data_IF_681809323503
#
_entry.id   IF_681809323503
#
_cell.length_a   1.000
_cell.length_b   1.000
_cell.length_c   1.000
_cell.angle_alpha   90.00
_cell.angle_beta   90.00
_cell.angle_gamma   90.00
#
_symmetry.space_group_name_H-M   'P 1'
#
loop_
_entity.id
_entity.type
_entity.pdbx_description
1 polymer ?
#
# COMPACT_ATOMS: atom_id res chain seq x y z
N UNK A 1 10.57 -17.18 -3.00
CA UNK A 1 10.69 -15.84 -1.36
C UNK A 1 10.94 -16.47 -0.02
N UNK A 2 11.98 -16.58 0.62
CA UNK A 2 12.01 -16.81 1.48
C UNK A 2 11.03 -16.99 2.98
N UNK A 3 10.83 -18.00 3.79
CA UNK A 3 9.51 -17.35 4.84
C UNK A 3 10.30 -17.58 5.75
N UNK A 4 10.82 -18.58 6.31
CA UNK A 4 11.69 -18.75 7.28
C UNK A 4 11.06 -18.11 8.58
N UNK A 5 11.64 -17.91 9.38
CA UNK A 5 11.15 -17.94 11.06
C UNK A 5 10.78 -16.67 11.04
N UNK A 6 10.92 -15.31 10.07
CA UNK A 6 10.39 -13.98 10.14
C UNK A 6 8.76 -14.16 9.05
N UNK A 7 8.41 -15.14 8.44
CA UNK A 7 7.17 -15.19 7.60
C UNK A 7 7.42 -14.56 6.96
N UNK A 8 6.14 -14.10 5.96
CA UNK A 8 5.94 -13.63 4.92
C UNK A 8 6.45 -12.12 4.90
N UNK A 9 7.05 -11.69 3.91
CA UNK A 9 7.47 -10.26 3.67
C UNK A 9 6.72 -9.48 4.22
N UNK A 10 7.39 -8.33 4.89
CA UNK A 10 6.56 -6.99 5.14
C UNK A 10 5.98 -6.46 3.80
N UNK A 11 6.37 -5.92 2.76
CA UNK A 11 5.88 -5.46 1.49
C UNK A 11 4.67 -6.28 0.44
N UNK A 12 5.11 -7.47 0.68
CA UNK A 12 3.80 -8.42 0.24
C UNK A 12 2.34 -8.18 1.34
N UNK A 13 2.70 -8.36 2.41
CA UNK A 13 1.81 -7.94 3.45
C UNK A 13 1.11 -6.65 3.35
N UNK A 14 2.12 -5.50 2.98
CA UNK A 14 1.49 -4.25 2.82
C UNK A 14 1.18 -4.49 1.47
N UNK A 15 1.34 -5.03 0.41
CA UNK A 15 0.33 -4.64 -0.71
C UNK A 15 -1.23 -5.32 -0.52
N UNK A 16 -1.16 -6.57 0.08
CA UNK A 16 -2.69 -6.75 0.39
C UNK A 16 -3.12 -5.53 1.24
N UNK A 17 -2.89 -5.10 1.81
CA UNK A 17 -3.52 -4.10 3.04
C UNK A 17 -3.82 -2.79 1.90
N UNK A 18 -2.97 -2.38 1.34
CA UNK A 18 -3.42 -1.21 -0.01
C UNK A 18 -4.54 -1.78 -0.71
N UNK A 19 -3.86 -2.58 -1.67
CA UNK A 19 -5.52 -3.48 -2.17
C UNK A 19 -6.57 -3.06 -1.75
N UNK A 20 -6.90 -3.73 -0.22
CA UNK A 20 -7.82 -4.02 0.86
C UNK A 20 -8.66 -2.53 0.85
N UNK A 21 -8.12 -1.49 1.28
CA UNK A 21 -8.13 -0.33 1.68
C UNK A 21 -8.96 0.44 -0.26
N UNK A 22 -8.01 0.61 -0.62
CA UNK A 22 -8.74 0.36 -2.18
C UNK A 22 -9.80 0.51 -2.62
N UNK A 23 -9.81 -0.87 -2.68
CA UNK A 23 -10.95 -2.08 -2.82
C UNK A 23 -12.38 -1.29 -2.12
N UNK A 24 -11.97 -1.57 -0.73
CA UNK A 24 -13.12 -0.76 -0.09
C UNK A 24 -13.52 0.46 -0.09
N UNK A 25 -13.35 0.85 -1.14
CA UNK A 25 -13.52 2.50 -1.37
C UNK A 25 -13.88 2.59 -2.61
N UNK A 26 -13.92 1.18 -3.39
CA UNK A 26 -14.11 1.40 -4.98
C UNK A 26 -13.28 2.21 -5.82
N UNK A 27 -12.00 2.48 -5.78
CA UNK A 27 -11.55 3.28 -6.11
C UNK A 27 -10.47 2.43 -7.11
N UNK A 28 -10.34 3.37 -8.47
CA UNK A 28 -9.19 2.97 -9.56
C UNK A 28 -7.90 3.17 -8.76
N UNK A 29 -7.12 2.24 -9.80
CA UNK A 29 -5.70 3.04 -9.73
C UNK A 29 -5.32 4.15 -10.12
N UNK A 30 -6.25 4.57 -11.06
CA UNK A 30 -6.02 5.88 -11.80
C UNK A 30 -6.94 7.28 -10.91
N UNK A 31 -7.82 6.59 -10.03
CA UNK A 31 -8.13 7.56 -8.57
C UNK A 31 -7.48 7.83 -7.92
N UNK A 32 -7.00 6.75 -7.35
CA UNK A 32 -5.42 6.33 -6.39
C UNK A 32 -4.20 7.74 -6.40
N UNK A 33 -3.93 7.13 -7.98
CA UNK A 33 -3.17 8.12 -8.91
C UNK A 33 -3.17 9.42 -8.39
N UNK A 34 -4.39 9.76 -9.05
CA UNK A 34 -4.87 11.79 -9.11
C UNK A 34 -4.77 12.17 -7.68
N UNK A 35 -5.28 11.21 -6.99
CA UNK A 35 -5.64 11.52 -5.39
C UNK A 35 -4.51 11.65 -4.50
N UNK A 36 -3.45 10.78 -4.49
CA UNK A 36 -2.29 10.91 -3.81
C UNK A 36 -0.92 11.62 -4.77
N UNK A 37 -1.26 11.72 -5.91
CA UNK A 37 0.12 12.20 -7.03
C UNK A 37 1.28 10.99 -7.08
N UNK A 38 1.00 9.87 -6.80
CA UNK A 38 1.68 8.33 -6.94
C UNK A 38 1.96 8.08 -8.34
N UNK A 39 2.45 7.36 -9.12
CA UNK A 39 2.03 6.85 -10.35
C UNK A 39 0.89 5.54 -10.27
N UNK A 40 0.60 5.81 -11.41
CA UNK A 40 -0.54 4.19 -11.17
C UNK A 40 0.46 2.84 -11.50
N UNK A 41 1.41 3.18 -12.24
CA UNK A 41 2.44 1.48 -12.08
C UNK A 41 3.03 1.52 -10.56
N UNK A 42 3.52 2.49 -10.26
CA UNK A 42 4.30 2.22 -9.05
C UNK A 42 3.07 1.70 -7.89
N UNK A 43 1.83 2.25 -7.70
CA UNK A 43 0.70 1.94 -6.92
C UNK A 43 0.66 0.67 -7.66
N UNK A 44 0.49 -0.15 -8.59
CA UNK A 44 0.16 -1.84 -9.01
C UNK A 44 1.67 -2.41 -8.69
N UNK A 45 2.42 -1.74 -8.64
CA UNK A 45 3.87 -2.68 -8.32
C UNK A 45 3.58 -2.83 -6.48
N UNK A 46 3.51 -1.40 -5.81
CA UNK A 46 3.07 -1.72 -4.20
C UNK A 46 2.25 -2.94 -3.69
N UNK A 47 1.09 -2.84 -4.78
CA UNK A 47 0.03 -4.02 -3.95
C UNK A 47 0.23 -5.10 -4.65
N UNK A 48 1.02 -5.16 -5.31
CA UNK A 48 1.72 -6.81 -5.82
C UNK A 48 3.06 -7.28 -4.93
N UNK A 49 3.42 -5.66 -4.00
CA UNK A 49 4.79 -6.60 -3.48
C UNK A 49 5.65 -6.44 -4.12
N UNK A 50 6.40 -5.83 -5.59
CA UNK A 50 6.84 -5.95 -6.02
C UNK A 50 7.90 -4.41 -5.74
N UNK A 51 7.23 -3.73 -5.24
CA UNK A 51 8.05 -2.87 -4.74
C UNK A 51 7.73 -2.32 -3.32
N UNK A 52 9.09 -1.81 -2.23
CA UNK A 52 8.90 -1.41 -0.90
C UNK A 52 8.66 0.14 -0.79
N UNK A 53 7.46 0.50 -0.39
CA UNK A 53 7.38 1.75 0.19
C UNK A 53 8.46 2.34 1.16
N UNK A 54 8.78 3.69 0.24
CA UNK A 54 9.41 4.42 1.50
C UNK A 54 8.61 5.35 2.36
N UNK A 55 9.52 5.85 3.72
CA UNK A 55 8.83 6.69 4.38
C UNK A 55 7.43 7.46 4.11
N UNK A 56 8.09 8.41 3.03
CA UNK A 56 7.35 9.53 2.73
C UNK A 56 6.04 8.88 1.68
N UNK A 57 6.35 7.55 1.50
CA UNK A 57 5.21 6.88 0.37
C UNK A 57 3.96 6.26 1.67
N UNK A 58 4.54 5.69 2.18
CA UNK A 58 3.71 5.89 3.71
C UNK A 58 2.91 6.63 4.33
N UNK A 59 3.68 7.78 4.72
CA UNK A 59 2.90 8.82 4.64
C UNK A 59 1.82 9.61 3.80
N UNK A 60 2.17 9.64 2.72
CA UNK A 60 1.34 10.17 1.44
C UNK A 60 0.30 8.95 1.17
N UNK A 61 0.42 7.98 1.57
CA UNK A 61 -0.89 6.73 1.31
C UNK A 61 -1.51 7.36 2.21
N UNK A 62 -1.28 6.99 3.97
CA UNK A 62 -1.93 7.23 4.85
C UNK A 62 -3.05 8.26 4.56
N UNK A 63 -2.43 9.57 4.25
CA UNK A 63 -3.15 10.83 4.33
C UNK A 63 -4.02 10.81 3.07
N UNK A 64 -3.87 9.94 2.01
CA UNK A 64 -5.15 9.82 0.84
C UNK A 64 -6.08 9.10 1.33
N UNK A 65 -5.45 7.83 2.06
CA UNK A 65 -6.94 7.49 3.23
C UNK A 65 -7.45 8.02 3.91
N UNK A 66 -7.11 9.37 4.51
CA UNK A 66 -7.45 10.12 5.75
C UNK A 66 -6.94 9.48 6.90
N UNK A 67 -5.87 8.66 6.82
CA UNK A 67 -5.95 7.67 7.41
C UNK A 67 -4.39 7.99 8.84
N UNK A 68 -4.29 7.90 9.67
CA UNK A 68 -2.85 7.89 9.90
C UNK A 68 -1.76 6.60 9.94
N UNK A 69 -0.53 6.67 10.05
CA UNK A 69 0.47 5.72 9.13
C UNK A 69 0.02 4.13 10.12
N UNK A 70 0.02 4.36 11.34
CA UNK A 70 -0.77 3.32 12.19
C UNK A 70 -1.78 2.83 11.66
N UNK A 71 -2.83 3.29 11.35
CA UNK A 71 -4.40 2.84 10.81
C UNK A 71 -3.65 2.12 9.76
N UNK A 72 -3.20 2.89 8.92
CA UNK A 72 -2.50 2.05 7.27
C UNK A 72 -2.12 1.28 7.68
N UNK A 73 -1.20 0.65 8.63
CA UNK A 73 -0.41 -0.11 8.92
C UNK A 73 -1.30 -1.48 9.72
N UNK A 74 -2.45 -1.23 9.88
CA UNK A 74 -3.04 -2.08 10.95
C UNK A 74 -3.49 -3.67 10.20
N UNK A 75 -3.33 -4.46 11.02
CA UNK A 75 -3.61 -6.10 10.78
C UNK A 75 -2.19 -6.57 9.93
N UNK A 76 -1.60 -5.75 10.19
CA UNK A 76 -0.10 -6.39 8.98
C UNK A 76 1.27 -7.09 9.98
#
# INVERSE_FOLDING_TARGET
MARGKFGIPLNLRFGKRLAGLRKERSWTFTYLSEHSGLATGFLHALEHGTKEPCLNTLDILAKSFELTISELMDGI
#
